data_IF_032163880276
#
_entry.id   IF_032163880276
#
_cell.length_a   1.000
_cell.length_b   1.000
_cell.length_c   1.000
_cell.angle_alpha   90.00
_cell.angle_beta   90.00
_cell.angle_gamma   90.00
#
_symmetry.space_group_name_H-M   'P 1'
#
loop_
_entity.id
_entity.type
_entity.pdbx_description
1 polymer ?
#
# COMPACT_ATOMS: atom_id res chain seq x y z
N UNK A 1 -21.03 -1.06 1.77
CA UNK A 1 -19.76 -0.51 1.70
C UNK A 1 -19.51 -2.10 1.23
N UNK A 2 -19.71 -2.81 0.18
CA UNK A 2 -19.38 -4.03 -0.17
C UNK A 2 -17.89 -4.00 -0.94
N UNK A 3 -17.96 -3.30 -2.43
CA UNK A 3 -17.06 -3.10 -3.18
C UNK A 3 -15.30 -3.36 -3.00
N UNK A 4 -15.16 -2.65 -1.89
CA UNK A 4 -14.04 -2.00 -1.02
C UNK A 4 -14.00 -3.61 -0.63
N UNK A 5 -14.66 -4.30 0.69
CA UNK A 5 -14.23 -5.52 0.76
C UNK A 5 -13.86 -6.44 0.06
N UNK A 6 -14.08 -6.75 -1.59
CA UNK A 6 -13.52 -7.48 -2.31
C UNK A 6 -12.79 -7.52 -2.91
N UNK A 7 -11.63 -6.30 -2.56
CA UNK A 7 -10.36 -5.49 -3.14
C UNK A 7 -9.09 -6.21 -1.57
N UNK A 8 -7.98 -6.52 -2.20
CA UNK A 8 -7.34 -7.00 -1.57
C UNK A 8 -6.96 -5.76 -0.35
N UNK A 9 -6.69 -6.49 0.68
CA UNK A 9 -6.71 -5.99 2.33
C UNK A 9 -5.37 -5.07 2.61
N UNK A 10 -4.42 -5.25 1.56
CA UNK A 10 -3.16 -4.17 1.46
C UNK A 10 -3.67 -3.20 0.90
N UNK A 11 -4.54 -3.16 -0.45
CA UNK A 11 -4.77 -2.43 -0.97
C UNK A 11 -5.62 -1.63 -0.61
N UNK A 12 -6.74 -2.30 -0.10
CA UNK A 12 -8.06 -1.11 0.59
C UNK A 12 -7.07 -0.63 2.23
N UNK A 13 -6.19 -0.91 2.77
CA UNK A 13 -5.43 -0.37 3.66
C UNK A 13 -5.52 1.37 3.31
N UNK A 14 -4.43 1.01 2.16
CA UNK A 14 -3.56 2.10 1.33
C UNK A 14 -4.58 2.97 0.68
N UNK A 15 -5.24 2.46 0.24
CA UNK A 15 -6.78 3.76 -0.29
C UNK A 15 -7.97 4.38 0.91
N UNK A 16 -7.56 3.58 2.06
CA UNK A 16 -8.47 4.10 2.60
C UNK A 16 -8.04 5.54 3.36
N UNK A 17 -5.85 5.43 3.83
CA UNK A 17 -5.54 5.98 4.59
C UNK A 17 -5.02 7.36 3.41
N UNK A 18 -4.83 7.03 1.81
CA UNK A 18 -4.77 7.89 1.23
C UNK A 18 -6.11 9.16 0.53
N UNK A 19 -7.41 7.97 0.38
CA UNK A 19 -7.92 8.70 -0.61
C UNK A 19 -9.30 8.90 0.66
N UNK A 20 -9.61 8.24 1.75
CA UNK A 20 -10.65 9.04 2.40
C UNK A 20 -10.46 9.25 3.56
N UNK A 21 -9.23 8.93 4.25
CA UNK A 21 -8.28 10.20 5.55
C UNK A 21 -7.62 10.98 4.95
N UNK A 22 -7.15 11.10 3.86
CA UNK A 22 -6.37 12.14 3.29
C UNK A 22 -5.10 12.40 3.48
N UNK A 23 -4.43 11.08 4.02
CA UNK A 23 -3.29 11.53 4.28
C UNK A 23 -2.20 11.28 2.77
N UNK A 24 -0.70 11.91 3.15
CA UNK A 24 0.08 11.58 1.84
C UNK A 24 1.02 10.42 2.16
N UNK A 25 1.25 10.16 0.89
CA UNK A 25 1.96 9.13 0.85
C UNK A 25 3.17 8.67 2.08
N UNK A 26 3.57 9.78 2.62
CA UNK A 26 4.39 9.14 3.74
C UNK A 26 4.18 9.34 4.78
N UNK A 27 3.04 9.89 5.26
CA UNK A 27 2.22 9.63 6.34
C UNK A 27 1.61 7.99 6.37
N UNK A 28 0.98 7.76 5.09
CA UNK A 28 0.34 6.42 4.61
C UNK A 28 1.32 5.38 5.38
N UNK A 29 2.69 5.70 4.56
CA UNK A 29 3.94 4.52 4.31
C UNK A 29 4.12 4.44 5.48
N UNK A 30 4.17 5.22 6.87
CA UNK A 30 4.31 5.14 7.96
C UNK A 30 3.94 4.81 9.03
N UNK A 31 2.62 5.04 8.78
CA UNK A 31 1.34 4.31 9.05
C UNK A 31 1.29 2.94 9.26
N UNK A 32 1.63 2.05 7.84
CA UNK A 32 1.65 0.82 7.45
C UNK A 32 2.79 -0.01 7.86
N UNK A 33 3.69 0.74 7.93
CA UNK A 33 4.92 -0.03 7.97
C UNK A 33 5.90 0.01 6.61
N UNK A 34 4.97 0.57 5.75
CA UNK A 34 5.97 -0.34 4.07
C UNK A 34 6.17 0.97 3.47
N UNK A 35 6.76 1.01 2.53
CA UNK A 35 7.89 1.86 1.60
C UNK A 35 6.84 2.56 0.70
N UNK A 36 7.36 4.00 0.57
CA UNK A 36 6.22 5.13 -0.27
C UNK A 36 6.00 4.71 -1.85
N UNK A 37 6.98 3.57 -2.28
CA UNK A 37 6.91 3.31 -3.56
C UNK A 37 5.76 2.10 -3.59
N UNK A 38 5.64 1.04 -2.31
CA UNK A 38 4.94 0.21 -2.23
C UNK A 38 3.13 0.83 -2.02
N UNK A 39 3.50 2.14 -1.54
CA UNK A 39 1.69 2.69 -1.37
C UNK A 39 1.40 3.18 -2.66
N UNK A 40 2.09 3.71 -3.15
CA UNK A 40 1.88 4.52 -4.93
C UNK A 40 1.36 3.20 -5.73
N UNK A 41 1.68 2.25 -5.62
CA UNK A 41 1.41 0.70 -6.26
C UNK A 41 0.78 0.10 -6.22
N UNK A 42 0.17 0.04 -4.43
CA UNK A 42 -0.78 -0.86 -3.63
C UNK A 42 -2.15 0.35 -3.91
N UNK A 43 -2.90 1.36 -4.10
CA UNK A 43 -3.09 2.68 -4.53
C UNK A 43 -3.64 2.16 -6.23
N UNK A 44 -2.61 2.25 -6.95
CA UNK A 44 -2.77 1.97 -8.29
C UNK A 44 -3.47 1.00 -8.90
N UNK A 45 -3.03 -0.12 -8.48
CA UNK A 45 -3.64 -1.77 -7.93
C UNK A 45 -4.96 -1.79 -7.58
N UNK A 46 -5.10 -0.73 -6.56
CA UNK A 46 -6.64 -1.13 -5.48
C UNK A 46 -7.82 0.06 -6.40
N UNK A 47 -7.25 0.90 -6.99
CA UNK A 47 -8.23 1.56 -8.29
C UNK A 47 -8.43 0.86 -9.17
N UNK A 48 -7.38 0.25 -9.99
CA UNK A 48 -7.87 -0.33 -11.01
C UNK A 48 -8.93 -2.00 -10.88
N UNK A 49 -8.87 -2.26 -9.73
CA UNK A 49 -9.64 -3.15 -9.03
C UNK A 49 -11.28 -2.67 -8.59
N UNK A 50 -11.20 -1.80 -7.83
CA UNK A 50 -12.47 -0.67 -7.46
C UNK A 50 -13.32 -0.40 -9.05
N UNK A 51 -12.49 0.12 -9.95
CA UNK A 51 -12.63 0.36 -11.14
C UNK A 51 -13.40 -0.61 -11.79
N UNK A 52 -13.26 -2.02 -11.80
CA UNK A 52 -13.29 -3.08 -12.35
C UNK A 52 -14.69 -3.70 -11.65
N UNK A 53 -14.69 -3.71 -10.55
CA UNK A 53 -15.54 -4.19 -9.21
C UNK A 53 -17.45 -3.65 -9.78
N UNK A 54 -16.70 -1.78 -9.77
CA UNK A 54 -17.78 -0.95 -10.63
C UNK A 54 -17.98 -1.18 -11.48
N UNK A 55 -17.70 -1.16 -12.46
CA UNK A 55 -18.13 -1.52 -14.01
C UNK A 55 -19.16 -2.79 -14.03
N UNK A 56 -18.65 -3.60 -13.47
CA UNK A 56 -19.59 -5.11 -13.56
C UNK A 56 -21.01 -4.94 -12.88
N UNK A 57 -20.70 -3.72 -11.71
CA UNK A 57 -22.13 -3.05 -11.24
C UNK A 57 -22.80 -2.58 -11.57
N UNK A 58 -22.23 -1.06 -12.58
CA UNK A 58 -22.89 -0.37 -12.72
C UNK A 58 -22.22 0.23 -14.92
N UNK A 59 -22.61 -0.88 -15.60
CA UNK A 59 -21.65 -0.44 -16.69
C UNK A 59 -21.70 1.10 -17.62
N UNK A 60 -22.19 1.69 -16.73
CA UNK A 60 -22.54 3.37 -17.47
C UNK A 60 -21.18 4.09 -16.85
N UNK A 61 -20.53 3.18 -15.43
CA UNK A 61 -19.07 3.73 -15.16
C UNK A 61 -17.67 3.06 -16.09
N UNK A 62 -17.96 2.01 -16.81
CA UNK A 62 -17.42 1.66 -17.83
C UNK A 62 -17.17 2.26 -19.27
N UNK A 63 -18.12 3.01 -19.49
CA UNK A 63 -17.88 3.45 -20.69
C UNK A 63 -17.40 5.18 -20.68
N UNK A 64 -17.37 5.59 -19.25
CA UNK A 64 -16.49 7.24 -19.29
C UNK A 64 -15.56 7.13 -19.25
N UNK A 65 -14.54 6.14 -19.49
CA UNK A 65 -13.41 6.27 -19.34
C UNK A 65 -11.47 6.49 -20.68
N UNK A 66 -12.71 6.36 -21.37
CA UNK A 66 -11.38 6.86 -22.79
C UNK A 66 -10.65 7.75 -22.95
N UNK A 67 -10.43 8.21 -21.76
CA UNK A 67 -9.80 9.82 -21.87
C UNK A 67 -8.38 9.22 -20.65
N UNK A 68 -7.66 9.40 -20.87
CA UNK A 68 -6.37 9.31 -19.96
C UNK A 68 -5.15 8.89 -19.68
N UNK A 69 -4.56 8.12 -20.48
CA UNK A 69 -3.27 7.96 -20.95
C UNK A 69 -2.72 8.30 -21.56
N UNK A 70 -1.90 9.56 -21.55
CA UNK A 70 -0.76 10.39 -21.73
C UNK A 70 -0.44 11.20 -20.75
N UNK A 71 0.47 11.06 -19.62
CA UNK A 71 1.77 11.74 -19.52
C UNK A 71 3.04 11.04 -19.13
N UNK A 72 4.14 11.11 -20.05
CA UNK A 72 5.12 10.70 -20.20
C UNK A 72 5.69 11.56 -19.20
N UNK A 73 6.89 11.03 -18.48
CA UNK A 73 8.19 11.55 -17.79
C UNK A 73 9.17 10.92 -17.36
N UNK A 74 10.16 11.37 -18.60
CA UNK A 74 11.63 11.25 -18.75
C UNK A 74 11.89 11.56 -17.66
N UNK A 75 12.61 11.06 -16.91
CA UNK A 75 14.14 11.48 -15.84
C UNK A 75 15.05 10.40 -15.95
N UNK A 76 16.03 10.39 -16.78
CA UNK A 76 17.19 9.44 -16.06
C UNK A 76 18.07 9.85 -14.77
N UNK A 77 18.26 8.99 -14.07
CA UNK A 77 19.75 9.34 -13.28
C UNK A 77 20.64 7.55 -13.35
N UNK A 78 21.79 8.41 -14.73
CA UNK A 78 22.79 7.72 -15.00
C UNK A 78 23.46 8.23 -13.41
N UNK A 79 23.94 7.03 -12.83
CA UNK A 79 25.21 6.88 -12.15
C UNK A 79 24.92 5.74 -10.89
N UNK A 80 25.94 5.11 -10.73
CA UNK A 80 25.83 4.48 -9.24
C UNK A 80 26.52 3.10 -9.80
N UNK A 81 27.77 2.66 -10.63
CA UNK A 81 28.60 1.70 -10.54
C UNK A 81 29.35 0.87 -9.92
N UNK A 82 28.86 0.20 -8.58
CA UNK A 82 29.08 -0.80 -7.35
C UNK A 82 28.75 -1.93 -7.70
N UNK A 83 29.41 -3.05 -8.00
CA UNK A 83 30.01 -4.03 -7.27
C UNK A 83 29.71 -4.52 -5.62
N UNK A 84 29.67 -5.59 -6.48
CA UNK A 84 29.39 -6.70 -4.21
C UNK A 84 28.50 -6.49 -3.45
N UNK A 85 27.68 -7.19 -3.50
CA UNK A 85 27.02 -7.69 -2.07
C UNK A 85 25.83 -8.60 -2.10
N UNK A 86 26.19 -9.87 -2.21
CA UNK A 86 25.56 -11.11 -1.75
C UNK A 86 24.26 -10.86 -0.64
N UNK A 87 22.87 -10.56 -0.57
CA UNK A 87 22.42 -10.82 0.60
C UNK A 87 21.28 -11.56 0.34
N UNK A 88 21.33 -12.89 -0.09
CA UNK A 88 20.32 -13.23 0.83
C UNK A 88 18.95 -12.90 1.59
N UNK A 89 17.89 -13.10 0.83
CA UNK A 89 16.34 -12.99 1.31
C UNK A 89 16.90 -13.21 2.93
N UNK A 90 16.40 -12.41 3.84
CA UNK A 90 16.37 -12.55 5.11
C UNK A 90 15.08 -13.62 5.57
N UNK A 91 15.15 -14.60 6.58
CA UNK A 91 13.84 -15.05 6.92
C UNK A 91 13.26 -14.45 7.81
N UNK A 92 12.02 -14.52 7.43
CA UNK A 92 10.90 -14.37 8.36
C UNK A 92 10.86 -14.67 9.85
N UNK A 93 11.38 -13.65 10.55
CA UNK A 93 11.60 -13.76 11.64
C UNK A 93 10.14 -13.64 12.46
N UNK A 94 9.08 -14.90 12.56
CA UNK A 94 7.98 -14.90 13.47
C UNK A 94 8.96 -15.09 14.95
N UNK A 95 9.24 -13.76 15.57
CA UNK A 95 9.57 -13.93 17.00
C UNK A 95 9.97 -12.48 17.50
N UNK A 96 8.88 -11.71 18.26
CA UNK A 96 8.54 -11.09 19.08
C UNK A 96 7.94 -11.53 20.02
N UNK A 97 8.12 -12.93 20.76
CA UNK A 97 7.68 -12.65 22.34
C UNK A 97 7.96 -11.59 23.06
N UNK A 98 6.80 -10.86 22.91
CA UNK A 98 6.88 -9.34 23.58
C UNK A 98 5.97 -9.55 24.82
N UNK A 99 7.21 -9.67 26.28
CA UNK A 99 7.51 -9.89 27.54
C UNK A 99 5.89 -8.88 28.01
N UNK A 100 4.91 -9.83 28.42
CA UNK A 100 4.08 -8.99 29.06
C UNK A 100 4.66 -8.48 30.58
N UNK A 101 5.05 -7.45 30.69
CA UNK A 101 5.82 -6.59 32.02
C UNK A 101 4.54 -6.02 32.54
N UNK A 102 3.77 -7.25 33.53
CA UNK A 102 3.00 -6.81 34.47
C UNK A 102 3.63 -6.07 36.01
N UNK A 103 3.32 -5.22 35.95
CA UNK A 103 3.98 -4.10 36.87
C UNK A 103 2.61 -4.67 37.83
N UNK A 104 2.93 -4.38 39.12
CA UNK A 104 2.70 -3.84 40.74
C UNK A 104 1.01 -4.36 40.68
N UNK A 105 1.23 -4.62 42.10
CA UNK A 105 1.30 -4.20 43.46
C UNK A 105 0.41 -6.00 44.25
N UNK A 106 0.71 -6.06 45.67
CA UNK A 106 0.29 -6.69 46.49
C UNK A 106 1.31 -7.58 48.04
N UNK A 107 1.69 -5.95 48.26
CA UNK A 107 1.95 -6.48 49.97
C UNK A 107 0.61 -6.93 50.94
N UNK A 108 0.77 -7.68 51.62
CA UNK A 108 0.20 -7.71 52.90
C UNK A 108 0.53 -8.65 53.57
#
# INVERSE_FOLDING_TARGET
MKALMEIDPDQRAALVLVVMEGLSVEEASTTLGVPAGTIKSRCSRGKAALAAILSELDPRLAQGGSQGGSQGGSQGNSQGKGSGGNQTAAPIVLGTENLEVENREGGQ
#
